data_IF_896847138833
#
_entry.id   IF_896847138833
#
_cell.length_a   1.000
_cell.length_b   1.000
_cell.length_c   1.000
_cell.angle_alpha   90.00
_cell.angle_beta   90.00
_cell.angle_gamma   90.00
#
_symmetry.space_group_name_H-M   'P 1'
#
loop_
_entity.id
_entity.type
_entity.pdbx_description
1 polymer ?
#
# COMPACT_ATOMS: atom_id res chain seq x y z
N UNK A 1 -6.56 4.77 12.08
CA UNK A 1 -5.26 6.19 13.33
C UNK A 1 -4.37 6.63 12.29
N UNK A 2 -4.29 7.13 11.97
CA UNK A 2 -2.94 8.10 10.93
C UNK A 2 -1.66 7.62 11.60
N UNK A 3 -1.00 7.31 10.99
CA UNK A 3 0.90 7.65 11.44
C UNK A 3 1.32 8.79 12.01
N UNK A 4 0.70 9.76 12.01
CA UNK A 4 0.82 10.91 12.89
C UNK A 4 0.34 10.67 14.40
N UNK A 5 -1.03 10.45 14.18
CA UNK A 5 -1.37 10.04 15.57
C UNK A 5 -0.80 8.82 16.55
N UNK A 6 -0.37 7.91 15.53
CA UNK A 6 0.44 7.07 16.58
C UNK A 6 1.95 6.99 16.48
N UNK A 7 1.97 8.17 16.17
CA UNK A 7 3.75 8.89 16.79
C UNK A 7 3.43 9.42 17.56
N UNK A 8 2.35 10.25 17.74
CA UNK A 8 1.98 11.22 18.80
C UNK A 8 1.59 10.25 19.92
N UNK A 9 1.01 9.43 20.17
CA UNK A 9 0.71 8.06 20.63
C UNK A 9 1.66 7.99 21.34
N UNK A 10 2.77 7.22 20.93
CA UNK A 10 4.28 6.90 21.32
C UNK A 10 5.10 7.65 22.32
N UNK A 11 4.61 9.18 22.26
CA UNK A 11 5.42 10.19 23.36
C UNK A 11 6.34 11.01 22.78
N UNK A 12 6.35 11.21 21.00
CA UNK A 12 7.10 12.04 20.36
C UNK A 12 6.67 13.26 20.39
N UNK A 13 7.45 14.32 20.28
CA UNK A 13 7.27 15.86 19.68
C UNK A 13 6.60 16.28 18.48
N UNK A 14 5.42 16.84 18.63
CA UNK A 14 4.37 17.45 17.30
C UNK A 14 5.18 17.27 15.83
N UNK A 15 6.28 18.46 16.40
CA UNK A 15 7.29 19.36 15.55
C UNK A 15 7.87 17.79 14.62
N UNK A 16 8.75 17.25 15.41
CA UNK A 16 9.38 16.01 15.08
C UNK A 16 8.76 15.17 14.30
N UNK A 17 7.08 14.61 14.43
CA UNK A 17 6.84 13.60 14.09
C UNK A 17 6.16 14.41 12.34
N UNK A 18 5.81 15.97 12.69
CA UNK A 18 5.56 15.93 11.08
C UNK A 18 6.90 16.61 10.59
N UNK A 19 8.40 16.63 11.19
CA UNK A 19 9.65 16.74 10.35
C UNK A 19 10.02 15.18 9.29
N UNK A 20 9.31 14.27 10.59
CA UNK A 20 9.75 12.68 9.91
C UNK A 20 8.86 12.54 9.00
N UNK A 21 7.74 12.48 8.85
CA UNK A 21 6.50 12.42 8.04
C UNK A 21 6.42 13.11 6.61
N UNK A 22 6.79 14.31 6.41
CA UNK A 22 7.52 15.17 5.94
C UNK A 22 8.96 14.52 4.94
N UNK A 23 9.98 14.85 5.71
CA UNK A 23 11.28 13.56 5.15
C UNK A 23 11.09 12.49 4.49
N UNK A 24 10.09 11.22 5.39
CA UNK A 24 9.59 9.96 4.82
C UNK A 24 8.83 10.70 3.63
N UNK A 25 7.96 11.25 3.19
CA UNK A 25 6.94 11.22 2.33
C UNK A 25 6.03 10.78 2.20
N UNK A 26 5.37 10.44 4.28
CA UNK A 26 4.52 9.86 4.23
C UNK A 26 4.23 8.36 4.25
N UNK A 27 5.62 7.62 3.80
CA UNK A 27 5.89 6.03 3.24
C UNK A 27 5.12 5.03 4.66
N UNK A 28 4.66 5.65 5.40
CA UNK A 28 3.95 4.26 6.64
C UNK A 28 4.80 4.76 7.68
N UNK A 29 4.33 4.03 8.74
CA UNK A 29 4.81 4.48 10.55
C UNK A 29 6.30 4.18 10.78
N UNK A 30 6.47 3.19 9.98
CA UNK A 30 8.18 2.61 10.01
C UNK A 30 9.07 3.38 9.42
N UNK A 31 8.72 3.50 8.33
CA UNK A 31 10.34 4.71 7.99
C UNK A 31 10.16 5.78 8.85
N UNK A 32 8.96 6.57 9.16
CA UNK A 32 8.64 7.67 9.99
C UNK A 32 9.74 7.46 11.29
N UNK A 33 9.57 6.11 12.27
CA UNK A 33 9.87 6.20 13.51
C UNK A 33 11.38 6.01 13.19
N UNK A 34 12.06 5.16 12.11
CA UNK A 34 13.33 4.94 11.88
C UNK A 34 14.07 6.72 11.81
N UNK A 35 13.10 7.51 10.73
CA UNK A 35 13.81 8.98 10.46
C UNK A 35 14.01 9.66 12.09
N UNK A 36 12.95 9.43 13.20
CA UNK A 36 12.91 9.73 14.40
C UNK A 36 14.26 9.64 15.18
N UNK A 37 14.56 8.27 15.49
CA UNK A 37 15.47 7.56 15.87
C UNK A 37 16.63 8.00 15.38
N UNK A 38 16.98 8.04 14.53
CA UNK A 38 18.18 8.51 14.05
C UNK A 38 18.08 9.96 14.10
N UNK A 39 17.73 10.68 13.85
CA UNK A 39 17.74 12.55 14.14
C UNK A 39 17.09 12.69 15.50
N UNK A 40 17.05 11.88 16.72
CA UNK A 40 16.94 12.22 18.22
C UNK A 40 17.50 13.54 18.53
N UNK A 41 18.50 13.45 18.49
CA UNK A 41 19.51 14.31 18.94
C UNK A 41 20.04 15.70 18.00
N UNK A 42 19.33 15.49 16.73
CA UNK A 42 19.76 17.30 15.63
C UNK A 42 18.47 17.56 16.26
N UNK A 43 18.50 19.39 15.93
CA UNK A 43 17.65 20.29 15.78
C UNK A 43 16.86 20.48 14.95
N UNK A 44 15.41 19.95 14.90
CA UNK A 44 14.33 20.24 14.22
C UNK A 44 14.17 21.37 13.72
N UNK A 45 14.46 21.53 11.81
CA UNK A 45 14.09 22.29 11.35
C UNK A 45 12.78 23.36 11.24
N UNK A 46 12.62 24.62 11.66
CA UNK A 46 11.43 25.15 11.50
C UNK A 46 10.44 24.93 10.42
N UNK A 47 9.26 24.50 10.69
CA UNK A 47 8.42 24.04 9.59
C UNK A 47 7.47 25.93 9.04
N UNK A 48 8.09 26.55 9.27
CA UNK A 48 7.76 27.58 8.84
C UNK A 48 8.44 28.39 7.72
N UNK A 49 9.63 28.07 7.42
CA UNK A 49 10.68 28.27 6.91
C UNK A 49 10.87 27.25 5.44
N UNK A 50 9.68 27.38 4.53
CA UNK A 50 9.11 26.96 3.16
C UNK A 50 10.54 26.88 2.15
N UNK A 51 11.15 25.92 2.80
CA UNK A 51 12.83 25.88 1.66
C UNK A 51 13.54 24.85 2.09
N UNK A 52 13.71 24.04 1.73
CA UNK A 52 14.82 23.34 1.59
C UNK A 52 15.86 23.96 2.41
N UNK A 53 15.71 23.59 3.82
CA UNK A 53 17.27 23.74 4.52
C UNK A 53 18.46 23.04 4.42
N UNK A 54 19.15 22.92 3.27
CA UNK A 54 20.76 22.68 3.43
C UNK A 54 21.21 24.27 3.75
N UNK A 55 21.54 24.25 4.77
CA UNK A 55 22.21 26.08 5.20
C UNK A 55 22.77 26.40 4.62
N UNK A 56 22.04 27.97 4.64
CA UNK A 56 22.39 28.84 3.61
C UNK A 56 23.58 29.96 4.58
N UNK A 57 24.75 30.30 3.90
CA UNK A 57 25.21 31.87 4.23
C UNK A 57 25.03 32.85 3.19
N UNK A 58 24.82 33.91 3.31
CA UNK A 58 24.29 35.08 2.87
C UNK A 58 25.05 35.46 1.76
N UNK A 59 23.37 36.39 0.76
CA UNK A 59 23.80 36.98 -0.37
C UNK A 59 24.12 38.27 -0.33
N UNK A 60 24.92 38.67 -1.35
CA UNK A 60 25.02 40.09 -1.57
C UNK A 60 25.28 39.90 -3.37
N UNK A 61 24.58 41.16 -3.90
CA UNK A 61 24.57 40.26 -5.71
C UNK A 61 25.28 41.14 -6.77
N UNK A 62 24.90 40.36 -7.68
CA UNK A 62 25.62 40.17 -8.94
C UNK A 62 26.51 39.44 -9.97
N UNK A 63 25.36 38.90 -11.07
CA UNK A 63 26.57 38.33 -12.16
C UNK A 63 26.74 36.73 -11.99
N UNK A 64 25.30 36.10 -12.82
CA UNK A 64 25.77 35.00 -13.49
C UNK A 64 26.91 34.82 -14.68
N UNK A 65 27.76 33.82 -13.72
CA UNK A 65 29.03 32.95 -14.55
C UNK A 65 28.77 31.42 -13.57
N UNK A 66 28.04 30.85 -14.05
CA UNK A 66 28.46 29.33 -13.05
C UNK A 66 29.23 28.68 -13.78
N UNK A 67 30.66 29.29 -13.41
CA UNK A 67 32.12 28.15 -13.18
C UNK A 67 31.72 27.13 -12.23
N UNK A 68 31.30 25.84 -12.07
CA UNK A 68 31.83 25.13 -11.37
C UNK A 68 32.82 24.81 -10.67
N UNK A 69 32.61 25.73 -9.39
CA UNK A 69 33.86 25.26 -8.26
C UNK A 69 34.39 24.00 -7.93
N UNK A 70 34.12 22.96 -7.82
CA UNK A 70 34.60 22.11 -7.62
C UNK A 70 35.48 21.68 -8.84
N UNK A 71 35.45 21.84 -10.05
CA UNK A 71 36.32 21.84 -11.16
C UNK A 71 38.06 22.21 -10.81
N UNK A 72 37.98 23.42 -10.37
CA UNK A 72 38.99 24.66 -10.26
C UNK A 72 40.03 24.09 -9.22
N UNK A 73 38.97 23.71 -7.73
CA UNK A 73 39.36 23.26 -6.54
C UNK A 73 40.20 21.72 -6.69
N UNK A 74 39.68 20.93 -7.48
CA UNK A 74 40.69 19.81 -8.14
C UNK A 74 41.57 19.83 -9.05
N UNK A 75 41.52 20.97 -9.86
CA UNK A 75 42.90 21.06 -10.28
C UNK A 75 44.37 21.94 -9.28
N UNK A 76 43.36 22.99 -8.63
CA UNK A 76 44.32 23.60 -7.09
C UNK A 76 45.14 22.12 -6.55
N UNK A 77 44.42 21.18 -6.17
CA UNK A 77 44.77 19.85 -5.08
C UNK A 77 45.61 18.95 -6.22
N UNK A 78 45.11 18.89 -7.65
CA UNK A 78 46.42 18.49 -8.18
C UNK A 78 47.76 19.37 -8.75
N UNK A 79 47.90 20.73 -8.61
CA UNK A 79 49.14 21.47 -8.45
C UNK A 79 49.20 21.88 -6.80
N UNK A 80 49.41 21.17 -6.15
CA UNK A 80 49.57 21.70 -5.10
C UNK A 80 51.48 22.84 -5.04
N UNK A 81 50.51 23.80 -4.33
CA UNK A 81 52.05 24.84 -3.94
C UNK A 81 53.54 24.86 -4.78
N UNK A 82 52.88 25.41 -6.01
CA UNK A 82 54.30 26.31 -6.26
C UNK A 82 54.24 27.29 -6.70
N UNK A 83 53.56 28.78 -5.71
CA UNK A 83 54.21 29.87 -5.94
C UNK A 83 54.05 30.96 -4.43
N UNK A 84 54.58 30.68 -3.20
CA UNK A 84 54.85 31.44 -2.64
C UNK A 84 55.96 31.47 -1.40
N UNK A 85 56.98 31.93 -1.57
CA UNK A 85 58.02 32.33 -0.36
C UNK A 85 59.20 31.30 -0.36
N UNK A 86 60.22 31.56 -1.74
CA UNK A 86 61.87 31.22 -1.24
C UNK A 86 62.53 31.77 -0.31
N UNK A 87 62.81 31.87 0.81
CA UNK A 87 63.91 32.55 1.51
C UNK A 87 64.63 31.48 1.78
N UNK A 88 66.17 31.87 1.81
CA UNK A 88 67.01 30.45 1.86
C UNK A 88 67.70 30.87 2.93
N UNK A 89 67.74 29.70 3.56
CA UNK A 89 68.45 29.44 5.01
C UNK A 89 69.14 27.50 5.31
N UNK A 90 70.05 27.75 4.86
CA UNK A 90 70.78 26.46 5.17
C UNK A 90 70.49 25.13 5.84
N UNK A 91 71.55 23.83 5.09
CA UNK A 91 72.09 23.08 5.35
C UNK A 91 71.11 22.08 6.68
N UNK A 92 70.45 20.97 6.83
CA UNK A 92 70.93 19.93 8.01
C UNK A 92 70.34 18.67 7.07
N UNK A 93 71.27 17.30 7.68
CA UNK A 93 72.02 16.18 7.30
C UNK A 93 70.40 15.39 7.27
N UNK A 94 70.20 14.69 6.31
CA UNK A 94 68.67 13.40 6.62
C UNK A 94 68.71 12.77 4.96
N UNK A 95 69.33 11.71 5.06
CA UNK A 95 69.39 10.76 3.71
C UNK A 95 67.75 10.32 3.83
N UNK A 96 66.70 10.74 3.07
CA UNK A 96 65.29 10.43 2.94
C UNK A 96 65.81 10.22 0.87
N UNK A 97 65.25 9.17 0.85
CA UNK A 97 64.70 8.53 -0.60
C UNK A 97 64.55 9.57 -1.42
N UNK A 98 64.84 10.05 -2.55
CA UNK A 98 64.33 10.99 -3.78
C UNK A 98 62.91 10.35 -4.41
N UNK A 99 62.56 8.68 -4.81
CA UNK A 99 61.94 8.75 -5.12
C UNK A 99 61.53 6.86 -4.67
N UNK A 100 60.28 6.23 -4.86
CA UNK A 100 59.71 4.96 -4.25
C UNK A 100 58.88 4.64 -5.24
N UNK A 101 59.98 3.29 -5.77
CA UNK A 101 59.98 2.44 -7.26
C UNK A 101 58.36 1.09 -6.37
N UNK A 102 57.48 0.57 -7.14
CA UNK A 102 56.34 -0.66 -6.76
C UNK A 102 57.54 -1.64 -6.89
N UNK A 103 58.13 -2.96 -6.65
CA UNK A 103 58.85 -3.73 -6.62
C UNK A 103 57.55 -5.12 -8.09
N UNK A 104 56.36 -4.98 -7.88
CA UNK A 104 56.05 -5.51 -8.62
C UNK A 104 55.70 -4.97 -9.96
N UNK A 105 55.37 -3.81 -9.82
CA UNK A 105 55.07 -3.24 -11.71
C UNK A 105 56.08 -2.26 -11.88
N UNK A 106 57.07 -2.07 -11.42
CA UNK A 106 58.23 -0.91 -11.72
C UNK A 106 58.19 0.24 -11.77
N UNK A 107 57.05 0.53 -11.29
CA UNK A 107 56.60 2.03 -11.78
C UNK A 107 57.41 2.96 -10.65
N UNK A 108 57.91 3.93 -10.41
CA UNK A 108 58.29 5.08 -9.90
C UNK A 108 57.59 6.16 -9.82
N UNK A 109 57.42 6.07 -8.25
CA UNK A 109 56.38 7.48 -7.91
C UNK A 109 57.29 8.57 -7.24
N UNK A 110 57.23 10.10 -7.32
CA UNK A 110 57.44 10.80 -6.96
C UNK A 110 57.54 11.27 -5.41
N UNK A 111 56.65 10.74 -4.53
CA UNK A 111 55.77 11.19 -3.09
C UNK A 111 55.35 9.65 -2.12
N UNK A 112 55.33 9.64 -1.43
CA UNK A 112 54.71 8.65 -0.83
C UNK A 112 52.82 8.63 -1.08
N UNK A 113 52.45 9.61 -0.80
CA UNK A 113 50.96 9.57 -0.93
C UNK A 113 50.36 9.35 -2.75
N UNK A 114 51.44 9.64 -3.48
CA UNK A 114 50.70 8.93 -5.13
C UNK A 114 51.64 7.03 -4.92
N UNK A 115 52.58 6.45 -4.07
CA UNK A 115 52.60 5.14 -3.98
C UNK A 115 51.75 4.41 -3.14
N UNK A 116 50.92 5.16 -2.16
CA UNK A 116 49.47 4.57 -1.33
C UNK A 116 48.46 4.15 -2.25
N UNK A 117 48.40 5.75 -3.11
CA UNK A 117 47.12 5.55 -4.28
C UNK A 117 47.16 4.43 -5.25
N UNK A 118 48.55 3.98 -5.18
CA UNK A 118 49.01 3.06 -5.73
C UNK A 118 48.50 1.76 -5.65
N UNK A 119 49.31 1.47 -4.08
CA UNK A 119 48.87 0.40 -3.28
C UNK A 119 46.98 0.08 -3.48
N UNK A 120 46.22 0.89 -2.81
CA UNK A 120 44.92 1.46 -2.75
C UNK A 120 44.38 0.31 -3.67
N UNK A 121 45.03 1.15 -5.32
CA UNK A 121 43.71 1.07 -6.64
C UNK A 121 44.62 -0.20 -7.53
N UNK A 122 45.47 -0.58 -7.05
CA UNK A 122 46.32 -2.00 -7.71
C UNK A 122 46.93 -3.36 -6.48
N UNK A 123 46.74 -2.58 -5.42
CA UNK A 123 47.01 -3.93 -4.68
C UNK A 123 48.38 -4.46 -4.28
N UNK A 124 49.41 -3.59 -4.91
CA UNK A 124 50.88 -3.79 -4.72
C UNK A 124 51.16 -2.67 -3.26
N UNK A 125 52.37 -3.86 -2.54
CA UNK A 125 52.22 -3.29 -1.23
C UNK A 125 53.69 -3.70 -1.00
N UNK A 126 54.92 -4.19 -1.85
CA UNK A 126 55.84 -4.00 -2.01
C UNK A 126 56.59 -3.10 -2.52
N UNK A 127 57.08 -1.80 -1.80
CA UNK A 127 57.71 -0.44 -2.37
C UNK A 127 59.26 -0.62 -2.16
N UNK A 128 60.50 -0.40 -3.07
CA UNK A 128 62.02 0.06 -3.02
C UNK A 128 61.99 1.89 -3.26
N UNK A 129 63.15 2.14 -2.28
CA UNK A 129 63.64 3.23 -2.31
C UNK A 129 64.69 3.57 -3.34
N UNK A 130 64.64 4.34 -4.47
CA UNK A 130 65.10 4.35 -5.40
C UNK A 130 65.65 5.77 -5.90
N UNK A 131 67.18 5.85 -5.94
CA UNK A 131 67.72 7.22 -6.51
C UNK A 131 67.27 7.96 -7.52
N UNK A 132 67.12 7.30 -8.47
CA UNK A 132 66.28 8.09 -10.00
C UNK A 132 65.89 9.08 -9.67
N UNK A 133 66.31 10.10 -10.09
CA UNK A 133 66.03 11.17 -10.32
C UNK A 133 65.39 11.53 -11.22
N UNK A 134 63.42 11.98 -10.86
CA UNK A 134 62.56 11.60 -11.89
C UNK A 134 63.01 12.94 -12.82
N UNK A 135 63.69 12.97 -13.62
CA UNK A 135 63.42 14.27 -14.96
C UNK A 135 62.23 15.31 -14.63
N UNK A 136 62.51 16.16 -14.08
CA UNK A 136 60.98 17.22 -13.99
C UNK A 136 60.49 17.20 -15.72
N UNK A 137 59.49 16.79 -15.64
CA UNK A 137 58.50 17.26 -16.77
C UNK A 137 58.81 18.25 -17.03
N UNK A 138 59.11 18.28 -18.68
CA UNK A 138 59.96 20.13 -19.40
C UNK A 138 58.26 20.55 -18.97
N UNK A 139 58.61 21.86 -19.16
CA UNK A 139 57.28 22.90 -19.20
C UNK A 139 56.84 22.65 -20.47
N UNK A 140 57.06 22.62 -21.77
CA UNK A 140 55.95 22.26 -22.64
C UNK A 140 55.03 20.78 -22.52
N UNK A 141 55.58 19.73 -21.66
CA UNK A 141 54.53 18.52 -21.79
C UNK A 141 53.83 18.67 -20.45
N UNK A 142 54.10 19.71 -19.69
CA UNK A 142 53.08 19.93 -18.58
C UNK A 142 52.02 20.63 -19.16
N UNK A 143 52.10 21.85 -20.09
CA UNK A 143 51.41 22.50 -20.77
C UNK A 143 50.33 21.87 -21.80
N UNK A 144 50.82 20.68 -22.60
CA UNK A 144 50.52 19.80 -23.42
C UNK A 144 49.42 19.06 -22.33
N UNK A 145 49.83 18.54 -21.22
CA UNK A 145 48.87 17.59 -20.52
C UNK A 145 47.74 18.57 -19.73
N UNK A 146 47.98 19.90 -19.45
CA UNK A 146 46.97 20.69 -19.24
C UNK A 146 45.84 20.88 -19.81
N UNK A 147 46.70 21.44 -21.08
CA UNK A 147 45.55 20.84 -22.52
C UNK A 147 44.43 20.46 -23.31
N UNK A 148 45.48 19.01 -22.94
CA UNK A 148 44.50 17.86 -23.03
C UNK A 148 43.50 17.14 -22.05
N UNK A 149 44.20 18.28 -20.47
CA UNK A 149 42.89 18.05 -19.20
C UNK A 149 41.95 18.52 -19.72
N UNK A 150 42.09 20.55 -20.23
CA UNK A 150 41.04 20.62 -20.01
C UNK A 150 40.19 20.59 -21.15
N UNK A 151 40.56 20.51 -22.24
CA UNK A 151 39.58 19.68 -23.59
C UNK A 151 38.78 18.51 -22.63
N UNK A 152 39.48 17.32 -22.18
CA UNK A 152 38.52 16.22 -21.98
C UNK A 152 37.57 16.96 -20.69
N UNK A 153 37.78 17.88 -20.07
CA UNK A 153 36.53 18.80 -18.81
C UNK A 153 36.05 19.50 -19.91
N UNK A 154 36.07 20.02 -20.60
CA UNK A 154 35.16 20.48 -21.73
C UNK A 154 33.95 19.52 -22.66
N UNK A 155 34.73 18.85 -23.06
CA UNK A 155 34.04 17.37 -23.39
C UNK A 155 32.90 17.13 -23.04
N UNK A 156 33.59 16.62 -21.09
CA UNK A 156 32.84 16.23 -20.25
C UNK A 156 31.35 17.11 -19.98
N UNK A 157 31.69 18.36 -19.77
CA UNK A 157 30.79 19.64 -19.49
C UNK A 157 29.68 19.73 -20.77
N UNK A 158 30.66 19.42 -22.21
CA UNK A 158 29.40 19.37 -22.98
C UNK A 158 28.55 18.17 -22.51
N UNK A 159 28.87 17.17 -22.87
CA UNK A 159 27.99 15.56 -23.10
C UNK A 159 27.26 15.97 -21.76
N UNK A 160 27.48 16.53 -20.09
CA UNK A 160 26.71 17.10 -19.61
C UNK A 160 25.51 17.81 -19.63
N UNK A 161 25.84 18.55 -20.06
CA UNK A 161 24.55 19.90 -20.71
C UNK A 161 23.86 19.22 -21.74
N UNK A 162 24.27 18.53 -22.47
CA UNK A 162 23.22 17.60 -23.69
C UNK A 162 22.44 16.60 -22.57
N UNK A 163 22.40 15.88 -21.41
CA UNK A 163 21.86 15.11 -21.33
C UNK A 163 21.18 15.83 -19.57
N UNK A 164 21.45 16.87 -19.04
CA UNK A 164 20.52 17.88 -18.58
C UNK A 164 19.99 18.43 -19.60
N UNK A 165 19.89 19.11 -20.87
CA UNK A 165 18.43 19.41 -21.22
C UNK A 165 17.52 18.49 -21.92
N UNK A 166 17.70 17.19 -21.96
CA UNK A 166 17.24 16.20 -22.19
C UNK A 166 16.41 16.01 -21.33
N UNK A 167 16.59 15.15 -19.88
CA UNK A 167 16.25 14.85 -19.03
C UNK A 167 15.17 16.00 -18.28
N UNK A 168 15.45 17.60 -18.15
CA UNK A 168 14.72 18.60 -18.30
C UNK A 168 13.50 18.69 -18.71
N UNK A 169 13.66 18.54 -20.39
CA UNK A 169 12.92 18.31 -21.60
C UNK A 169 11.87 16.79 -21.37
N UNK A 170 12.27 16.06 -20.59
CA UNK A 170 11.65 14.84 -20.36
C UNK A 170 10.91 14.56 -19.39
N UNK A 171 11.49 15.53 -17.84
CA UNK A 171 10.79 15.89 -16.87
C UNK A 171 9.66 16.98 -17.29
N UNK A 172 10.05 17.81 -17.73
CA UNK A 172 8.72 18.75 -18.67
C UNK A 172 7.42 17.95 -19.22
N UNK A 173 8.07 17.11 -19.97
CA UNK A 173 6.73 16.28 -20.97
C UNK A 173 6.59 15.09 -19.88
N UNK A 174 6.86 14.39 -18.85
CA UNK A 174 6.15 14.05 -17.73
C UNK A 174 5.21 14.40 -16.76
N UNK A 175 5.77 15.93 -16.47
CA UNK A 175 4.99 17.20 -15.70
C UNK A 175 3.31 17.04 -16.85
N UNK A 176 2.92 17.09 -18.14
CA UNK A 176 2.17 17.70 -19.09
C UNK A 176 1.51 16.34 -18.98
N UNK A 177 2.25 15.14 -19.12
CA UNK A 177 1.40 14.20 -19.43
C UNK A 177 0.78 13.54 -17.84
N UNK A 178 1.55 14.05 -16.67
CA UNK A 178 0.57 13.63 -15.71
C UNK A 178 -0.57 14.85 -15.45
N UNK A 179 -0.71 15.76 -15.72
CA UNK A 179 -1.67 16.50 -15.57
C UNK A 179 -2.64 16.11 -16.72
N UNK A 180 -2.43 15.88 -18.09
CA UNK A 180 -3.36 15.43 -19.09
C UNK A 180 -4.15 14.34 -18.63
N UNK A 181 -3.67 12.84 -18.14
CA UNK A 181 -3.55 11.54 -17.43
C UNK A 181 -4.55 12.07 -16.44
N UNK A 182 -4.36 13.27 -15.39
CA UNK A 182 -5.35 13.39 -13.82
C UNK A 182 -6.89 13.62 -14.30
N UNK A 183 -6.89 14.52 -15.35
CA UNK A 183 -7.88 14.81 -16.81
C UNK A 183 -8.53 14.05 -16.96
N UNK A 184 -8.11 13.32 -17.87
CA UNK A 184 -8.74 11.66 -18.62
C UNK A 184 -9.16 10.78 -17.33
N UNK A 185 -8.48 10.88 -16.28
CA UNK A 185 -8.66 9.58 -15.12
C UNK A 185 -10.01 10.26 -14.61
N UNK A 186 -10.34 11.61 -14.43
CA UNK A 186 -11.35 12.40 -13.40
C UNK A 186 -12.61 12.10 -14.64
N UNK A 187 -12.33 12.32 -15.76
CA UNK A 187 -13.25 12.13 -17.00
C UNK A 187 -13.99 10.90 -17.15
N UNK A 188 -12.93 9.87 -17.07
CA UNK A 188 -13.00 8.71 -17.31
C UNK A 188 -14.29 7.70 -15.98
N UNK A 189 -13.27 8.02 -15.19
CA UNK A 189 -14.36 7.82 -13.59
C UNK A 189 -15.68 8.57 -13.38
N UNK A 190 -16.22 9.74 -13.65
CA UNK A 190 -17.25 10.00 -14.37
C UNK A 190 -18.46 9.85 -15.00
N UNK A 191 -17.62 9.10 -16.52
CA UNK A 191 -18.64 8.09 -17.16
C UNK A 191 -18.99 7.25 -16.61
N UNK A 192 -18.03 6.30 -16.52
CA UNK A 192 -17.97 5.37 -15.42
C UNK A 192 -19.18 4.90 -14.32
N UNK A 193 -18.81 6.14 -13.30
CA UNK A 193 -20.04 6.34 -12.60
C UNK A 193 -21.55 6.56 -13.20
N UNK A 194 -21.59 7.62 -14.22
CA UNK A 194 -23.07 7.55 -14.93
C UNK A 194 -23.50 6.55 -15.43
N UNK A 195 -22.31 5.82 -16.50
CA UNK A 195 -23.01 4.40 -16.97
C UNK A 195 -23.43 3.69 -16.07
N UNK A 196 -22.71 3.20 -14.34
CA UNK A 196 -23.31 2.35 -13.81
C UNK A 196 -24.82 2.87 -13.05
N UNK A 197 -25.05 4.43 -12.65
CA UNK A 197 -26.13 5.22 -12.28
C UNK A 197 -27.26 4.87 -13.57
N UNK A 198 -26.74 4.72 -14.75
CA UNK A 198 -27.77 4.65 -15.86
C UNK A 198 -28.49 3.06 -16.07
N UNK A 199 -26.93 2.09 -15.68
CA UNK A 199 -27.61 0.37 -16.05
C UNK A 199 -28.26 0.43 -14.65
N UNK A 200 -28.32 0.71 -13.49
CA UNK A 200 -28.93 0.53 -12.71
C UNK A 200 -30.46 1.35 -12.51
N UNK A 201 -30.48 2.50 -12.74
CA UNK A 201 -32.25 2.68 -13.33
C UNK A 201 -32.66 1.69 -14.27
N UNK A 202 -32.23 1.44 -15.52
CA UNK A 202 -32.74 0.38 -16.09
C UNK A 202 -32.78 -0.81 -15.43
N UNK A 203 -32.05 -1.43 -14.63
CA UNK A 203 -32.47 -2.21 -13.63
C UNK A 203 -33.38 -2.49 -13.10
N UNK A 204 -33.69 -1.11 -12.00
CA UNK A 204 -34.88 -1.23 -11.25
C UNK A 204 -35.82 -0.72 -12.24
N UNK A 205 -36.11 -0.62 -13.44
CA UNK A 205 -37.20 -0.27 -14.27
C UNK A 205 -37.77 -1.71 -14.72
N UNK A 206 -36.64 -2.20 -14.66
CA UNK A 206 -37.30 -3.99 -15.36
C UNK A 206 -37.61 -4.53 -13.99
N UNK A 207 -36.79 -4.55 -13.25
CA UNK A 207 -37.29 -5.02 -12.01
C UNK A 207 -38.91 -5.00 -11.42
N UNK A 208 -38.67 -3.67 -11.19
CA UNK A 208 -40.12 -3.09 -10.88
C UNK A 208 -41.65 -3.22 -11.72
N UNK A 209 -40.85 -3.16 -13.37
CA UNK A 209 -41.88 -3.97 -14.50
C UNK A 209 -42.04 -5.45 -14.34
N UNK A 210 -41.29 -6.48 -13.97
CA UNK A 210 -41.87 -7.71 -13.42
C UNK A 210 -41.91 -7.85 -12.41
N UNK A 211 -42.02 -7.25 -11.13
CA UNK A 211 -42.50 -7.54 -9.91
C UNK A 211 -44.04 -6.79 -10.08
N UNK A 212 -44.67 -5.63 -10.84
CA UNK A 212 -45.93 -5.63 -11.33
C UNK A 212 -46.66 -6.55 -12.10
N UNK A 213 -45.53 -7.11 -12.93
CA UNK A 213 -46.23 -8.44 -13.64
C UNK A 213 -46.40 -9.99 -12.90
N UNK A 214 -45.54 -9.69 -12.46
CA UNK A 214 -45.54 -10.99 -11.51
C UNK A 214 -46.97 -11.13 -10.32
N UNK A 215 -46.84 -9.65 -9.72
CA UNK A 215 -48.52 -9.59 -9.11
C UNK A 215 -49.66 -9.63 -9.65
N UNK A 216 -49.66 -8.92 -10.97
CA UNK A 216 -50.88 -9.21 -11.88
C UNK A 216 -50.92 -10.47 -12.34
N UNK A 217 -49.96 -11.39 -12.30
CA UNK A 217 -50.08 -13.30 -12.84
C UNK A 217 -50.69 -13.67 -11.67
N UNK A 218 -50.28 -13.32 -10.51
CA UNK A 218 -50.98 -14.12 -9.20
C UNK A 218 -51.83 -13.93 -9.07
N UNK A 219 -52.59 -12.73 -8.95
CA UNK A 219 -54.47 -12.35 -9.35
C UNK A 219 -55.27 -12.46 -9.96
N UNK A 220 -54.62 -12.78 -11.53
CA UNK A 220 -55.57 -13.32 -12.38
C UNK A 220 -55.17 -14.60 -12.16
N UNK A 221 -54.20 -15.29 -11.80
CA UNK A 221 -54.37 -16.63 -11.42
C UNK A 221 -55.46 -17.19 -9.84
N UNK A 222 -55.50 -16.17 -9.02
CA UNK A 222 -56.70 -16.76 -8.11
C UNK A 222 -57.96 -16.13 -8.62
N UNK A 223 -57.95 -14.98 -9.26
CA UNK A 223 -59.35 -14.96 -10.18
C UNK A 223 -59.72 -16.41 -10.51
N UNK A 224 -58.85 -17.16 -11.94
CA UNK A 224 -59.22 -18.18 -12.52
C UNK A 224 -59.34 -18.82 -11.85
N UNK A 225 -58.39 -19.66 -10.64
CA UNK A 225 -58.88 -20.56 -9.54
C UNK A 225 -60.17 -20.27 -9.32
N UNK A 226 -60.70 -18.98 -8.23
CA UNK A 226 -62.20 -18.90 -7.59
C UNK A 226 -63.43 -18.91 -8.80
N UNK A 227 -63.46 -18.37 -10.05
CA UNK A 227 -64.08 -18.88 -11.17
C UNK A 227 -64.31 -20.02 -11.36
N UNK A 228 -62.93 -21.17 -11.15
CA UNK A 228 -62.74 -22.26 -11.56
C UNK A 228 -63.89 -23.23 -10.70
N UNK A 229 -63.37 -22.42 -9.32
CA UNK A 229 -63.98 -23.21 -8.45
C UNK A 229 -65.88 -23.38 -7.67
N UNK A 230 -65.89 -21.88 -8.41
CA UNK A 230 -67.16 -21.38 -8.36
C UNK A 230 -68.13 -22.03 -9.41
N UNK A 231 -67.33 -22.44 -10.73
CA UNK A 231 -68.22 -22.96 -11.63
C UNK A 231 -68.24 -24.76 -11.55
N UNK A 232 -67.22 -25.13 -10.74
CA UNK A 232 -67.63 -26.58 -10.52
C UNK A 232 -68.42 -26.37 -9.35
N UNK A 233 -68.47 -26.06 -8.16
CA UNK A 233 -69.16 -25.80 -7.14
C UNK A 233 -71.02 -25.45 -8.09
N UNK A 234 -71.37 -24.43 -8.89
CA UNK A 234 -72.49 -24.28 -9.41
C UNK A 234 -72.90 -25.95 -10.05
N UNK A 235 -72.27 -26.33 -11.02
CA UNK A 235 -72.08 -27.55 -11.27
C UNK A 235 -72.90 -28.79 -10.62
N UNK A 236 -72.06 -28.76 -9.57
CA UNK A 236 -71.83 -29.97 -8.80
C UNK A 236 -73.42 -29.94 -7.85
N UNK A 237 -73.92 -28.26 -7.84
CA UNK A 237 -75.64 -28.20 -7.51
C UNK A 237 -76.71 -28.01 -8.61
N UNK A 238 -76.32 -28.49 -9.76
CA UNK A 238 -77.23 -28.57 -10.92
C UNK A 238 -77.23 -29.52 -11.38
N UNK A 239 -76.63 -30.63 -10.28
CA UNK A 239 -76.80 -32.00 -11.08
C UNK A 239 -76.01 -32.36 -12.52
N UNK A 240 -75.42 -31.69 -12.66
CA UNK A 240 -74.93 -31.74 -13.73
C UNK A 240 -73.23 -32.35 -13.42
N UNK A 241 -73.08 -33.85 -13.58
CA UNK A 241 -71.25 -34.02 -13.91
C UNK A 241 -70.67 -33.09 -14.04
N UNK A 242 -69.87 -32.00 -13.53
CA UNK A 242 -68.78 -32.33 -14.28
C UNK A 242 -67.74 -32.60 -14.55
N UNK A 243 -67.47 -32.94 -15.67
CA UNK A 243 -65.99 -33.58 -16.45
C UNK A 243 -65.17 -32.63 -16.39
N UNK A 244 -64.52 -33.22 -15.18
CA UNK A 244 -62.86 -32.16 -15.25
C UNK A 244 -62.34 -32.22 -16.82
N UNK A 245 -61.78 -31.22 -17.44
CA UNK A 245 -61.31 -31.38 -18.39
C UNK A 245 -59.43 -31.10 -18.25
N UNK A 246 -59.24 -31.42 -17.06
CA UNK A 246 -57.91 -32.19 -16.76
C UNK A 246 -57.38 -33.53 -16.42
N UNK A 247 -58.35 -34.41 -16.39
CA UNK A 247 -57.95 -36.10 -16.76
C UNK A 247 -57.96 -36.72 -18.74
N UNK A 248 -57.16 -36.00 -18.56
CA UNK A 248 -56.59 -37.30 -19.72
C UNK A 248 -54.77 -36.70 -20.24
N UNK A 249 -54.04 -38.01 -20.00
CA UNK A 249 -52.51 -38.23 -19.98
C UNK A 249 -51.69 -38.35 -18.35
N UNK A 250 -51.50 -39.29 -18.40
CA UNK A 250 -50.03 -39.38 -18.05
C UNK A 250 -48.93 -39.47 -18.22
N UNK A 251 -47.98 -40.27 -18.04
CA UNK A 251 -47.40 -40.45 -16.39
C UNK A 251 -46.27 -39.52 -16.14
N UNK A 252 -45.99 -39.89 -14.45
CA UNK A 252 -44.95 -39.09 -13.73
C UNK A 252 -43.36 -38.92 -14.21
N UNK A 253 -43.10 -38.07 -13.34
CA UNK A 253 -41.78 -37.47 -12.94
C UNK A 253 -41.64 -36.02 -12.59
N UNK A 254 -40.67 -36.69 -11.29
CA UNK A 254 -39.89 -35.03 -11.27
C UNK A 254 -40.18 -34.29 -9.74
N UNK A 255 -39.72 -34.13 -8.83
CA UNK A 255 -39.17 -33.19 -8.05
C UNK A 255 -39.96 -31.48 -7.81
N UNK A 256 -40.63 -31.83 -6.24
CA UNK A 256 -40.82 -30.79 -6.06
C UNK A 256 -39.91 -29.66 -5.43
N UNK A 257 -39.96 -28.51 -5.41
CA UNK A 257 -39.03 -27.88 -5.22
C UNK A 257 -40.11 -26.47 -5.22
N UNK A 258 -40.95 -25.98 -4.05
CA UNK A 258 -41.21 -23.97 -4.14
C UNK A 258 -41.32 -24.41 -2.84
N UNK A 259 -40.52 -23.82 -1.81
CA UNK A 259 -40.40 -22.69 -1.02
C UNK A 259 -41.71 -22.09 -0.37
N UNK A 260 -41.68 -21.98 0.90
CA UNK A 260 -42.82 -21.59 1.49
C UNK A 260 -42.58 -20.00 1.98
N UNK A 261 -43.20 -18.71 1.97
CA UNK A 261 -43.53 -17.99 2.52
C UNK A 261 -44.25 -18.11 3.96
N UNK A 262 -43.97 -17.21 4.91
CA UNK A 262 -43.76 -17.40 6.50
C UNK A 262 -45.27 -16.95 6.74
N UNK A 263 -45.55 -17.21 7.98
CA UNK A 263 -46.80 -16.91 8.62
C UNK A 263 -46.35 -17.56 10.00
N UNK A 264 -45.69 -16.59 10.77
CA UNK A 264 -45.65 -16.79 12.47
C UNK A 264 -46.51 -17.10 13.12
N UNK A 265 -47.01 -18.16 13.87
CA UNK A 265 -46.84 -18.08 15.33
C UNK A 265 -46.64 -19.16 16.49
N UNK A 266 -46.30 -18.91 17.01
CA UNK A 266 -45.73 -19.44 18.59
C UNK A 266 -46.44 -21.39 18.73
N UNK A 267 -45.51 -22.39 18.91
CA UNK A 267 -46.08 -23.70 19.09
C UNK A 267 -44.70 -24.42 19.50
N UNK A 268 -44.49 -24.80 20.61
CA UNK A 268 -43.65 -25.72 21.30
C UNK A 268 -43.77 -26.96 20.59
N UNK A 269 -43.27 -27.67 19.29
CA UNK A 269 -43.23 -28.77 19.09
C UNK A 269 -41.76 -28.98 18.31
N UNK A 270 -40.86 -29.91 18.47
CA UNK A 270 -39.78 -29.95 17.74
C UNK A 270 -39.76 -29.92 16.14
N UNK A 271 -39.89 -29.32 15.35
CA UNK A 271 -39.35 -29.77 14.48
C UNK A 271 -37.79 -29.60 13.93
N UNK A 272 -37.12 -30.44 13.54
CA UNK A 272 -35.64 -30.20 12.67
C UNK A 272 -35.63 -29.14 11.47
N UNK A 273 -35.53 -27.70 11.77
CA UNK A 273 -35.09 -27.02 11.00
C UNK A 273 -33.88 -27.30 10.74
N UNK A 274 -33.86 -27.33 9.32
CA UNK A 274 -32.03 -27.20 8.48
C UNK A 274 -31.57 -26.14 8.71
N UNK A 275 -31.89 -24.99 9.10
CA UNK A 275 -31.04 -23.77 8.60
C UNK A 275 -31.35 -23.43 10.70
N UNK A 276 -30.28 -22.55 10.72
CA UNK A 276 -30.65 -21.60 12.30
C UNK A 276 -30.25 -20.11 11.96
N UNK A 277 -31.02 -19.49 12.30
CA UNK A 277 -30.57 -17.77 12.66
C UNK A 277 -30.30 -17.42 13.57
N UNK A 278 -29.22 -16.88 13.43
CA UNK A 278 -28.07 -16.36 14.80
C UNK A 278 -28.48 -14.96 14.66
N UNK A 279 -28.54 -14.29 15.84
CA UNK A 279 -27.93 -12.86 15.97
C UNK A 279 -27.26 -12.76 16.94
N UNK A 280 -25.77 -12.55 16.47
CA UNK A 280 -24.59 -12.56 17.43
C UNK A 280 -24.74 -10.85 17.73
N UNK A 281 -24.58 -10.33 19.00
CA UNK A 281 -24.42 -9.37 19.95
C UNK A 281 -22.65 -9.09 20.82
N UNK A 282 -22.42 -8.28 20.28
CA UNK A 282 -20.38 -7.85 20.32
C UNK A 282 -20.42 -7.28 21.39
N UNK A 283 -19.88 -7.44 22.81
CA UNK A 283 -19.76 -7.08 23.81
C UNK A 283 -18.79 -5.38 23.54
N UNK A 284 -17.80 -5.52 22.52
CA UNK A 284 -17.19 -3.97 22.56
C UNK A 284 -17.96 -3.08 21.73
N UNK A 285 -19.67 -3.36 21.72
CA UNK A 285 -20.42 -2.26 21.04
C UNK A 285 -21.05 -2.03 19.68
N UNK A 286 -21.86 -1.90 19.09
CA UNK A 286 -21.92 -2.30 17.47
C UNK A 286 -23.60 -3.01 17.11
N UNK A 287 -23.77 -2.63 15.53
CA UNK A 287 -24.72 -3.36 15.46
C UNK A 287 -24.82 -5.13 15.19
N UNK A 288 -25.70 -6.09 15.76
CA UNK A 288 -25.86 -7.32 15.90
C UNK A 288 -25.70 -7.81 14.51
N UNK A 289 -24.68 -8.34 14.52
CA UNK A 289 -24.53 -9.72 13.19
C UNK A 289 -25.13 -10.51 13.23
N UNK A 290 -25.85 -10.19 12.49
CA UNK A 290 -27.35 -12.02 11.85
C UNK A 290 -26.32 -12.87 10.72
N UNK A 291 -26.86 -13.96 11.27
CA UNK A 291 -26.34 -14.68 9.93
C UNK A 291 -26.65 -16.13 10.55
N UNK A 292 -26.97 -16.96 8.88
CA UNK A 292 -28.00 -17.77 9.09
C UNK A 292 -26.94 -19.15 8.79
N UNK A 293 -26.92 -20.33 9.37
CA UNK A 293 -26.08 -21.23 9.43
C UNK A 293 -26.65 -22.60 9.74
N UNK A 294 -26.56 -23.89 8.88
CA UNK A 294 -26.96 -25.08 9.07
C UNK A 294 -26.92 -25.39 10.68
N UNK A 295 -28.07 -26.43 10.99
CA UNK A 295 -28.11 -26.81 12.68
C UNK A 295 -27.39 -27.49 12.86
N UNK A 296 -26.31 -28.22 11.92
CA UNK A 296 -25.61 -29.10 12.35
C UNK A 296 -24.11 -28.54 12.20
N UNK A 297 -24.11 -27.46 12.49
CA UNK A 297 -23.07 -26.40 12.20
C UNK A 297 -22.45 -26.34 14.18
N UNK A 298 -21.04 -26.42 14.00
CA UNK A 298 -20.74 -26.18 15.56
C UNK A 298 -21.08 -24.91 15.85
N UNK A 299 -20.61 -24.58 17.30
CA UNK A 299 -20.41 -23.14 17.52
C UNK A 299 -19.22 -22.57 17.59
N UNK A 300 -17.82 -23.28 17.35
CA UNK A 300 -16.70 -23.18 17.03
C UNK A 300 -16.40 -22.29 15.34
N UNK A 301 -17.77 -22.55 14.76
CA UNK A 301 -18.00 -22.17 13.02
C UNK A 301 -18.47 -20.80 13.61
N UNK A 302 -19.82 -20.81 14.40
CA UNK A 302 -19.85 -19.53 14.81
C UNK A 302 -18.84 -18.13 15.16
N UNK A 303 -18.06 -19.03 16.17
CA UNK A 303 -16.74 -18.40 16.67
C UNK A 303 -15.81 -17.92 15.65
N UNK A 304 -15.49 -18.66 14.44
CA UNK A 304 -14.55 -18.30 12.92
C UNK A 304 -15.41 -17.06 12.53
N UNK A 305 -16.87 -17.16 12.37
CA UNK A 305 -17.32 -16.06 11.91
C UNK A 305 -17.66 -14.89 12.21
N UNK A 306 -17.79 -14.91 13.89
CA UNK A 306 -17.06 -13.66 14.62
C UNK A 306 -15.84 -12.91 13.97
N UNK A 307 -14.69 -13.81 14.31
CA UNK A 307 -13.39 -13.31 14.10
C UNK A 307 -13.58 -12.90 12.70
N UNK A 308 -13.85 -13.51 11.67
CA UNK A 308 -13.39 -12.89 9.93
C UNK A 308 -14.56 -11.64 10.09
N UNK A 309 -15.52 -11.38 10.60
CA UNK A 309 -16.66 -10.00 10.73
C UNK A 309 -15.92 -8.99 11.90
N UNK A 310 -14.96 -9.58 12.76
CA UNK A 310 -14.49 -8.49 13.75
C UNK A 310 -13.07 -8.71 14.16
N UNK A 311 -11.81 -7.92 13.63
CA UNK A 311 -10.74 -8.26 14.08
C UNK A 311 -10.66 -8.13 15.39
N UNK A 312 -11.51 -7.43 16.33
CA UNK A 312 -11.35 -7.19 17.81
C UNK A 312 -11.41 -8.75 18.56
N UNK A 313 -12.09 -9.85 17.75
CA UNK A 313 -12.66 -11.43 18.37
C UNK A 313 -11.56 -12.40 17.97
N UNK A 314 -10.84 -13.50 18.62
CA UNK A 314 -10.46 -14.34 18.25
C UNK A 314 -11.34 -15.14 18.47
N UNK A 315 -10.50 -16.58 17.72
CA UNK A 315 -12.06 -17.85 17.64
C UNK A 315 -11.01 -18.81 18.78
N UNK A 316 -10.06 -18.04 19.73
CA UNK A 316 -9.32 -18.88 20.64
C UNK A 316 -9.69 -17.98 22.37
N UNK A 317 -10.17 -16.46 22.51
CA UNK A 317 -11.10 -15.79 23.35
C UNK A 317 -12.42 -15.72 23.51
N UNK A 318 -12.92 -15.99 22.40
CA UNK A 318 -14.10 -15.27 22.19
C UNK A 318 -14.96 -16.51 23.29
N UNK A 319 -16.10 -16.00 23.73
CA UNK A 319 -17.09 -16.68 24.88
C UNK A 319 -18.42 -16.39 24.57
N UNK A 320 -19.40 -17.21 24.29
CA UNK A 320 -20.56 -17.17 23.91
C UNK A 320 -21.56 -16.94 25.03
N UNK A 321 -22.69 -16.36 25.25
CA UNK A 321 -23.91 -16.44 26.10
C UNK A 321 -24.94 -16.22 25.73
N UNK A 322 -26.47 -16.91 26.14
CA UNK A 322 -27.57 -16.84 25.76
C UNK A 322 -28.28 -15.67 26.74
N UNK A 323 -29.20 -14.93 25.92
CA UNK A 323 -29.92 -14.10 26.82
C UNK A 323 -31.02 -14.65 27.72
N UNK A 324 -31.60 -14.96 27.19
CA UNK A 324 -32.69 -16.06 27.88
C UNK A 324 -32.64 -17.68 27.54
N UNK A 325 -33.24 -18.24 28.39
CA UNK A 325 -32.64 -18.49 29.80
C UNK A 325 -30.81 -18.32 29.58
N UNK A 326 -30.57 -17.31 30.75
CA UNK A 326 -28.59 -17.30 30.68
C UNK A 326 -28.44 -17.91 30.67
N UNK A 327 -27.37 -19.02 29.66
CA UNK A 327 -26.41 -20.04 29.53
C UNK A 327 -24.92 -19.41 28.76
N UNK A 328 -24.14 -19.67 29.78
CA UNK A 328 -22.88 -19.14 29.25
C UNK A 328 -21.97 -20.48 28.47
N UNK A 329 -21.51 -20.70 27.36
CA UNK A 329 -21.23 -21.85 26.33
C UNK A 329 -19.33 -21.99 27.12
N UNK A 330 -19.18 -22.94 27.74
CA UNK A 330 -17.46 -23.32 27.88
C UNK A 330 -16.98 -23.73 26.75
N UNK A 331 -16.11 -24.17 26.18
CA UNK A 331 -15.10 -24.64 25.16
C UNK A 331 -15.74 -26.02 24.84
N UNK A 332 -15.99 -26.60 25.90
CA UNK A 332 -16.38 -28.26 25.73
C UNK A 332 -17.76 -28.26 25.22
N UNK A 333 -18.76 -26.94 24.82
CA UNK A 333 -19.90 -26.79 23.96
C UNK A 333 -19.50 -26.17 22.89
N UNK A 334 -18.56 -26.00 22.44
CA UNK A 334 -17.92 -25.08 21.22
C UNK A 334 -18.19 -26.00 20.16
N UNK A 335 -17.87 -28.04 20.39
CA UNK A 335 -17.69 -28.53 19.54
C UNK A 335 -18.86 -29.65 19.40
N UNK A 336 -19.98 -29.17 20.33
CA UNK A 336 -21.26 -29.09 19.79
C UNK A 336 -21.97 -28.66 18.77
N UNK A 337 -23.41 -29.25 17.84
CA UNK A 337 -24.16 -28.70 17.16
C UNK A 337 -24.95 -26.96 17.39
N UNK A 338 -25.21 -26.62 16.37
CA UNK A 338 -26.59 -25.58 17.03
C UNK A 338 -27.74 -26.41 17.36
N UNK A 339 -28.15 -27.37 16.83
CA UNK A 339 -28.82 -28.29 17.41
C UNK A 339 -29.06 -28.93 18.79
N UNK A 340 -28.05 -29.43 19.03
CA UNK A 340 -27.50 -30.28 20.55
C UNK A 340 -27.80 -29.30 21.18
N UNK A 341 -27.58 -27.50 21.59
CA UNK A 341 -27.21 -26.49 22.03
C UNK A 341 -28.56 -25.99 22.11
N UNK A 342 -29.51 -26.27 21.41
CA UNK A 342 -31.28 -26.07 21.52
C UNK A 342 -30.95 -24.64 20.79
N UNK A 343 -30.09 -23.83 20.14
CA UNK A 343 -29.86 -22.83 19.33
C UNK A 343 -30.96 -22.59 18.06
N UNK A 344 -31.64 -23.72 17.90
CA UNK A 344 -32.76 -23.46 16.68
C UNK A 344 -33.90 -23.62 17.19
N UNK A 345 -34.97 -22.54 15.85
CA UNK A 345 -34.92 -21.92 14.51
C UNK A 345 -34.00 -21.06 14.91
N UNK A 346 -33.60 -20.52 16.16
CA UNK A 346 -33.65 -19.20 16.07
C UNK A 346 -32.98 -18.65 17.81
N UNK A 347 -31.66 -18.14 17.36
CA UNK A 347 -31.37 -17.71 18.57
C UNK A 347 -30.54 -16.36 18.68
N UNK A 348 -30.10 -15.96 19.84
CA UNK A 348 -29.48 -14.64 20.28
C UNK A 348 -28.55 -14.78 21.28
N UNK A 349 -27.08 -14.53 20.49
CA UNK A 349 -25.44 -14.80 21.27
C UNK A 349 -25.03 -13.55 22.08
N UNK A 350 -24.63 -13.31 23.02
CA UNK A 350 -23.75 -12.05 23.12
C UNK A 350 -22.24 -12.80 23.26
N UNK A 351 -21.19 -12.42 22.36
CA UNK A 351 -19.84 -12.41 21.88
C UNK A 351 -19.47 -11.80 23.10
N UNK A 352 -18.29 -12.18 23.94
CA UNK A 352 -17.73 -11.56 24.81
C UNK A 352 -16.03 -11.48 24.31
#
# INVERSE_FOLDING_TARGET
MSDRDTLLSFGFAEDRVDWALRATNHRGLQPALDHIVENEGKPIPDPSSGGNGSSGVAAAPGNDEDVDMDDEEALRAAMGKASANIKPVAEDTGVEAKSIKCSECGKIFKNTALANYHAEKSGHDQFEESTEEIKPLTEEEKKAKLEELRAKMQEKRAKKSVIETQEQKANEALRRKAGQDLTITKEAMKLKEAEKEAALRKKEKLDDAKAKAAIKAQIEADKRERAAKAAREKALREGKTYADPSVAAGPVAGTSAAQAASTAASGIKGSDYKETRLQIRLASGGPPLTTSLPSESTLMDVAEYVAAQSLQYDVSTVTFATTFPRKTFTRQEFSKTLKELGLTPSAVLMAS
#
